data_IF_316485752210
#
_entry.id   IF_316485752210
#
_cell.length_a   1.000
_cell.length_b   1.000
_cell.length_c   1.000
_cell.angle_alpha   90.00
_cell.angle_beta   90.00
_cell.angle_gamma   90.00
#
_symmetry.space_group_name_H-M   'P 1'
#
loop_
_entity.id
_entity.type
_entity.pdbx_description
1 polymer ?
#
# COMPACT_ATOMS: atom_id res chain seq x y z
N UNK A 1 -19.21 8.62 19.72
CA UNK A 1 -17.90 8.40 20.09
C UNK A 1 -17.08 7.34 19.02
N UNK A 2 -16.74 7.59 18.23
CA UNK A 2 -16.08 6.68 16.76
C UNK A 2 -14.76 6.16 17.42
N UNK A 3 -15.26 4.52 17.58
CA UNK A 3 -13.96 3.40 18.06
C UNK A 3 -13.22 3.03 16.49
N UNK A 4 -12.18 3.80 16.37
CA UNK A 4 -11.44 3.82 14.98
C UNK A 4 -10.79 2.64 15.18
N UNK A 5 -10.76 1.59 14.51
CA UNK A 5 -9.63 0.04 14.54
C UNK A 5 -8.81 0.91 13.45
N UNK A 6 -7.21 0.97 14.28
CA UNK A 6 -6.45 1.84 13.25
C UNK A 6 -5.07 0.19 12.88
N UNK A 7 -5.10 0.72 11.27
CA UNK A 7 -3.84 -0.66 11.80
C UNK A 7 -2.61 0.16 11.19
N UNK A 8 -1.54 -0.44 11.71
CA UNK A 8 -0.52 0.46 11.84
C UNK A 8 0.67 -0.73 11.05
N UNK A 9 1.31 -1.10 10.52
CA UNK A 9 2.00 -2.34 9.77
C UNK A 9 3.16 -2.37 10.10
N UNK A 10 4.09 -1.07 10.63
CA UNK A 10 5.08 -1.33 11.50
C UNK A 10 4.71 -2.03 13.29
N UNK A 11 3.79 -1.51 13.59
CA UNK A 11 3.20 -2.02 15.09
C UNK A 11 2.51 -3.17 15.10
N UNK A 12 1.81 -3.63 14.17
CA UNK A 12 0.88 -4.96 14.01
C UNK A 12 1.85 -5.77 13.24
N UNK A 13 2.61 -5.77 12.70
CA UNK A 13 3.67 -6.95 12.07
C UNK A 13 4.84 -7.02 12.84
N UNK A 14 5.19 -8.12 13.34
CA UNK A 14 6.42 -8.18 13.83
C UNK A 14 7.68 -8.09 12.61
N UNK A 15 8.47 -7.14 12.37
CA UNK A 15 9.34 -7.02 11.45
C UNK A 15 10.68 -8.20 11.79
N UNK A 16 10.94 -8.39 12.45
CA UNK A 16 11.65 -9.63 13.04
C UNK A 16 11.85 -10.87 12.96
N UNK A 17 9.84 -11.57 12.55
CA UNK A 17 9.95 -12.72 11.99
C UNK A 17 9.72 -12.37 10.36
N UNK A 18 10.49 -13.18 9.80
CA UNK A 18 10.44 -12.79 7.77
C UNK A 18 9.58 -13.97 7.48
N UNK A 19 8.94 -14.84 8.50
CA UNK A 19 7.60 -15.94 8.10
C UNK A 19 6.16 -15.39 8.57
N UNK A 20 6.18 -14.52 9.23
CA UNK A 20 5.06 -14.19 10.12
C UNK A 20 5.09 -12.58 9.18
N UNK A 21 5.97 -11.87 8.98
CA UNK A 21 6.08 -10.75 8.24
C UNK A 21 5.40 -11.14 6.41
N UNK A 22 6.18 -11.90 6.25
CA UNK A 22 5.33 -12.33 5.01
C UNK A 22 3.92 -12.62 4.48
N UNK A 23 3.60 -13.44 5.72
CA UNK A 23 1.96 -14.01 5.73
C UNK A 23 1.25 -12.48 5.91
N UNK A 24 1.57 -11.26 6.66
CA UNK A 24 1.13 -10.46 6.92
C UNK A 24 1.09 -9.05 6.10
N UNK A 25 2.24 -9.39 5.40
CA UNK A 25 2.13 -8.55 3.80
C UNK A 25 1.56 -9.23 2.97
N UNK A 26 0.90 -10.50 3.06
CA UNK A 26 -0.30 -11.45 2.06
C UNK A 26 -1.30 -10.47 2.69
N UNK A 27 -1.42 -10.17 3.26
CA UNK A 27 -3.21 -9.81 4.26
C UNK A 27 -3.11 -8.58 3.90
N UNK A 28 -1.97 -7.77 3.71
CA UNK A 28 -1.85 -6.28 3.90
C UNK A 28 -2.82 -5.41 2.53
N UNK A 29 -2.69 -6.30 1.79
CA UNK A 29 -4.11 -6.17 0.33
C UNK A 29 -5.54 -6.25 0.58
N UNK A 30 -5.90 -7.01 2.11
CA UNK A 30 -7.31 -7.36 2.17
C UNK A 30 -7.31 -6.12 3.18
N UNK A 31 -6.47 -5.85 3.87
CA UNK A 31 -6.63 -4.59 5.21
C UNK A 31 -6.95 -3.34 4.19
N UNK A 32 -5.90 -3.14 3.68
CA UNK A 32 -5.87 -1.69 1.96
C UNK A 32 -7.65 -1.60 1.58
N UNK A 33 -7.72 -2.98 1.07
CA UNK A 33 -8.93 -3.04 0.11
C UNK A 33 -10.48 -2.33 0.99
N UNK A 34 -10.54 -2.92 2.30
CA UNK A 34 -10.76 -2.25 3.63
C UNK A 34 -11.46 -0.98 4.64
N UNK A 35 -9.66 -0.36 4.14
CA UNK A 35 -9.61 0.53 4.81
C UNK A 35 -10.38 1.92 4.57
N UNK A 36 -10.83 2.54 5.37
CA UNK A 36 -11.66 4.19 4.62
C UNK A 36 -10.83 4.76 4.25
N UNK A 37 -9.70 4.64 4.64
CA UNK A 37 -8.01 5.64 4.26
C UNK A 37 -6.97 4.98 4.42
N UNK A 38 -5.67 5.29 4.11
CA UNK A 38 -4.87 4.37 3.97
C UNK A 38 -3.73 5.84 3.99
N UNK A 39 -3.02 5.99 5.09
CA UNK A 39 -2.15 7.13 5.39
C UNK A 39 -0.68 6.22 5.34
N UNK A 40 0.15 7.06 4.45
CA UNK A 40 1.64 6.29 3.97
C UNK A 40 2.26 7.24 4.74
N UNK A 41 4.01 6.83 5.39
CA UNK A 41 4.67 7.43 5.35
C UNK A 41 5.93 6.99 4.68
N UNK A 42 6.35 8.10 3.79
CA UNK A 42 7.61 7.52 3.16
C UNK A 42 8.62 7.93 3.38
N UNK A 43 9.22 8.68 4.62
CA UNK A 43 10.53 8.77 5.13
C UNK A 43 10.55 10.40 4.92
N UNK A 44 11.66 11.01 5.36
CA UNK A 44 12.02 12.19 5.42
C UNK A 44 11.97 12.79 4.35
N UNK A 45 12.08 14.35 4.17
CA UNK A 45 11.70 14.69 2.46
C UNK A 45 13.30 14.62 1.99
N UNK A 46 13.52 14.32 0.98
CA UNK A 46 14.52 13.89 0.41
C UNK A 46 14.54 14.17 -1.54
N UNK A 47 15.42 14.32 -2.06
CA UNK A 47 15.66 14.60 -3.54
C UNK A 47 14.51 13.55 -4.35
N UNK A 48 14.85 12.41 -3.39
CA UNK A 48 13.98 11.30 -4.37
C UNK A 48 12.86 11.36 -3.48
N UNK A 49 12.36 11.81 -2.52
CA UNK A 49 10.50 11.43 -2.48
C UNK A 49 9.61 12.57 -3.38
N UNK A 50 10.48 13.90 -4.13
CA UNK A 50 10.13 14.56 -5.12
C UNK A 50 9.66 13.41 -6.32
N UNK A 51 10.47 12.91 -6.31
CA UNK A 51 10.66 11.85 -7.38
C UNK A 51 9.36 10.60 -7.42
N UNK A 52 9.25 10.34 -6.11
CA UNK A 52 8.17 9.54 -5.89
C UNK A 52 6.87 9.97 -5.91
N UNK A 53 6.64 11.14 -5.64
CA UNK A 53 5.32 11.98 -5.29
C UNK A 53 4.44 12.07 -6.66
N UNK A 54 5.84 12.79 -7.49
CA UNK A 54 5.76 13.08 -9.06
C UNK A 54 4.81 11.57 -9.83
N UNK A 55 6.16 10.65 -9.54
CA UNK A 55 4.99 9.22 -9.96
C UNK A 55 3.79 9.25 -9.42
N UNK A 56 3.60 8.90 -8.12
CA UNK A 56 2.13 8.66 -7.74
C UNK A 56 1.23 10.03 -8.22
N UNK A 57 1.64 11.39 -8.48
CA UNK A 57 0.64 12.16 -9.25
C UNK A 57 0.57 12.03 -10.54
N UNK A 58 1.64 11.47 -11.21
CA UNK A 58 1.37 11.09 -12.69
C UNK A 58 0.49 10.38 -13.36
N UNK A 59 0.90 8.92 -12.35
CA UNK A 59 -0.50 7.35 -12.12
C UNK A 59 -1.46 8.17 -12.17
N UNK A 60 -2.06 9.22 -11.05
CA UNK A 60 -3.53 9.48 -11.07
C UNK A 60 -4.12 10.09 -11.83
N UNK A 61 -2.81 10.83 -12.77
CA UNK A 61 -3.77 11.70 -13.77
C UNK A 61 -4.02 10.62 -14.67
N UNK A 62 -3.13 9.48 -14.93
CA UNK A 62 -3.39 8.46 -16.18
C UNK A 62 -5.01 7.76 -15.58
N UNK A 63 -5.23 7.53 -14.19
CA UNK A 63 -6.20 6.72 -13.85
C UNK A 63 -7.08 7.25 -13.77
N UNK A 64 -7.40 8.76 -13.78
CA UNK A 64 -8.44 9.79 -14.00
C UNK A 64 -9.01 9.96 -15.24
N UNK A 65 -8.43 9.74 -16.01
CA UNK A 65 -8.98 10.22 -17.55
C UNK A 65 -9.19 8.78 -18.32
N UNK A 66 -8.58 7.20 -17.74
CA UNK A 66 -9.41 5.79 -17.75
C UNK A 66 -9.85 5.47 -16.91
N UNK A 67 -11.19 6.01 -16.56
CA UNK A 67 -11.97 5.57 -15.46
C UNK A 67 -11.16 4.26 -14.29
N UNK A 68 -10.90 4.32 -13.66
CA UNK A 68 -9.67 3.59 -12.99
C UNK A 68 -9.81 2.61 -11.97
N UNK A 69 -10.84 2.89 -10.83
CA UNK A 69 -10.94 1.79 -9.43
C UNK A 69 -10.05 0.62 -9.67
N UNK A 70 -10.30 -0.08 -10.80
CA UNK A 70 -10.19 -1.48 -11.14
C UNK A 70 -8.76 -1.70 -11.58
N UNK A 71 -8.18 -0.99 -12.39
CA UNK A 71 -6.83 -0.83 -12.83
C UNK A 71 -5.75 -0.64 -11.51
N UNK A 72 -6.10 0.36 -11.06
CA UNK A 72 -5.17 0.48 -10.02
C UNK A 72 -5.34 -0.69 -9.00
N UNK A 73 -6.55 -1.51 -8.34
CA UNK A 73 -6.47 -2.26 -7.88
C UNK A 73 -5.43 -3.89 -8.34
N UNK A 74 -5.66 -4.09 -9.75
CA UNK A 74 -5.35 -4.78 -10.76
C UNK A 74 -3.51 -4.89 -10.91
N UNK A 75 -3.13 -3.75 -10.49
CA UNK A 75 -1.57 -3.55 -11.06
C UNK A 75 -0.97 -3.56 -9.26
N UNK A 76 -1.41 -3.73 -8.10
CA UNK A 76 -1.27 -3.48 -7.23
C UNK A 76 -1.30 -5.08 -6.31
N UNK A 77 -2.20 -5.87 -7.06
CA UNK A 77 -2.36 -7.45 -7.32
C UNK A 77 -1.30 -7.88 -7.74
N UNK A 78 -0.66 -7.54 -8.82
CA UNK A 78 0.42 -7.97 -9.87
C UNK A 78 1.41 -8.23 -8.80
N UNK A 79 1.53 -6.91 -8.13
CA UNK A 79 2.80 -6.85 -7.13
C UNK A 79 3.44 -7.36 -5.82
N UNK A 80 1.88 -7.58 -5.21
CA UNK A 80 1.53 -9.04 -4.29
C UNK A 80 2.01 -10.26 -5.03
N UNK A 81 1.76 -10.43 -5.81
CA UNK A 81 1.98 -12.21 -6.80
C UNK A 81 3.26 -12.17 -6.71
N UNK A 82 4.50 -11.38 -7.07
CA UNK A 82 5.81 -11.57 -6.63
C UNK A 82 6.69 -11.85 -5.87
N UNK A 83 6.01 -11.29 -4.73
CA UNK A 83 5.82 -11.61 -3.10
C UNK A 83 5.10 -12.70 -2.57
N UNK A 84 4.75 -13.33 -3.29
CA UNK A 84 3.94 -14.94 -2.46
C UNK A 84 4.37 -15.95 -3.47
N UNK A 85 4.85 -15.72 -4.51
CA UNK A 85 5.58 -17.19 -5.23
C UNK A 85 7.20 -17.37 -4.99
N UNK A 86 7.21 -18.42 -3.50
CA UNK A 86 7.51 -18.76 -3.10
C UNK A 86 6.92 -20.87 -2.25
#
# INVERSE_FOLDING_TARGET
>A
MCDGRWWIDYLCINQADLVERAEQVRLMQQVYDRAHEVIVWLGDQSSDSDRAFNFIKLHDKIIQEANSDEQIRRSFDLQTDKYTAH
#
